data_IF_854536760728
#
_entry.id   IF_854536760728
#
_cell.length_a   1.000
_cell.length_b   1.000
_cell.length_c   1.000
_cell.angle_alpha   90.00
_cell.angle_beta   90.00
_cell.angle_gamma   90.00
#
_symmetry.space_group_name_H-M   'P 1'
#
loop_
_entity.id
_entity.type
_entity.pdbx_description
1 polymer ?
#
# COMPACT_ATOMS: atom_id res chain seq x y z
N UNK A 1 9.93 9.20 -6.78
CA UNK A 1 8.84 8.93 -6.50
C UNK A 1 8.09 6.98 -6.39
N UNK A 2 8.24 6.90 -7.34
CA UNK A 2 8.16 4.96 -7.79
C UNK A 2 8.97 4.51 -6.61
N UNK A 3 10.07 5.18 -6.19
CA UNK A 3 10.85 4.12 -5.37
C UNK A 3 10.61 4.05 -3.84
N UNK A 4 9.73 5.36 -3.22
CA UNK A 4 9.23 5.45 -2.02
C UNK A 4 8.00 4.44 -2.08
N UNK A 5 7.35 4.70 -2.81
CA UNK A 5 5.95 3.42 -2.92
C UNK A 5 6.33 1.80 -2.59
N UNK A 6 7.11 1.71 -3.26
CA UNK A 6 7.52 -0.01 -3.32
C UNK A 6 8.17 0.05 -1.92
N UNK A 7 9.11 0.74 -1.79
CA UNK A 7 9.65 1.07 -0.16
C UNK A 7 8.90 1.05 1.08
N UNK A 8 7.82 1.25 1.13
CA UNK A 8 6.68 1.28 1.32
C UNK A 8 6.40 0.38 1.89
N UNK A 9 5.41 -0.70 0.31
CA UNK A 9 5.26 -1.54 0.39
C UNK A 9 6.10 -2.66 0.92
N UNK A 10 7.18 -3.11 0.71
CA UNK A 10 7.95 -4.28 1.09
C UNK A 10 8.34 -3.57 2.59
N UNK A 11 8.01 -2.74 3.49
CA UNK A 11 8.04 -2.54 4.44
C UNK A 11 6.98 -3.11 5.52
N UNK A 12 5.68 -2.97 4.94
CA UNK A 12 4.67 -3.40 4.95
C UNK A 12 3.78 -4.99 5.00
N UNK A 13 5.23 -5.56 4.36
CA UNK A 13 5.00 -7.16 3.93
C UNK A 13 3.90 -7.24 2.92
N UNK A 14 3.95 -6.11 2.05
CA UNK A 14 2.50 -6.02 1.12
C UNK A 14 3.13 -6.14 0.15
N UNK A 15 2.64 -8.10 -1.02
CA UNK A 15 3.10 -7.61 -2.02
C UNK A 15 2.75 -7.13 -3.45
N UNK A 16 3.68 -6.63 -3.92
CA UNK A 16 3.05 -5.24 -4.99
C UNK A 16 3.56 -6.19 -6.37
N UNK A 17 2.64 -6.54 -7.32
CA UNK A 17 3.43 -6.44 -8.99
C UNK A 17 3.39 -5.45 -9.61
N UNK A 18 4.27 -5.56 -10.63
CA UNK A 18 5.12 -4.80 -11.20
C UNK A 18 4.02 -4.45 -12.68
N UNK A 19 3.49 -3.53 -12.84
CA UNK A 19 2.46 -3.22 -14.03
C UNK A 19 3.01 -1.97 -14.71
N UNK A 20 3.94 -2.11 -15.84
CA UNK A 20 4.87 -1.54 -16.72
C UNK A 20 5.82 -0.73 -16.13
N UNK A 21 5.62 0.58 -15.90
CA UNK A 21 6.33 1.67 -15.41
C UNK A 21 5.81 2.20 -13.48
N UNK A 22 4.68 1.09 -13.43
CA UNK A 22 4.16 1.11 -12.06
C UNK A 22 4.18 0.04 -11.44
N UNK A 23 3.54 0.05 -9.91
CA UNK A 23 2.75 -0.75 -8.74
C UNK A 23 1.53 -0.99 -8.87
N UNK A 24 1.11 -2.46 -8.77
CA UNK A 24 -0.25 -2.30 -7.58
C UNK A 24 -0.08 -3.49 -6.85
N UNK A 25 -1.10 -2.91 -6.19
CA UNK A 25 -1.45 -4.30 -5.24
C UNK A 25 -2.24 -4.89 -5.27
N UNK A 26 -2.58 -6.75 -5.21
CA UNK A 26 -3.83 -6.97 -5.32
C UNK A 26 -4.85 -7.12 -3.97
N UNK A 27 -5.92 -6.39 -4.44
CA UNK A 27 -6.84 -6.53 -2.98
C UNK A 27 -8.06 -7.07 -3.32
N UNK A 28 -8.77 -7.93 -2.25
CA UNK A 28 -10.33 -8.51 -2.38
C UNK A 28 -11.06 -7.40 -1.92
N UNK A 29 -12.15 -6.80 -2.68
CA UNK A 29 -12.79 -6.02 -2.19
C UNK A 29 -13.99 -6.62 -1.59
N UNK A 30 -15.02 -5.69 -1.05
CA UNK A 30 -15.92 -6.23 -0.71
C UNK A 30 -16.99 -7.24 -0.92
N UNK A 31 -16.74 -7.27 -2.31
CA UNK A 31 -18.08 -8.47 -3.20
C UNK A 31 -16.76 -9.24 -2.97
N UNK A 32 -15.87 -10.18 -2.68
CA UNK A 32 -14.67 -11.19 -3.13
C UNK A 32 -14.06 -11.11 -4.13
N UNK A 33 -14.37 -10.12 -5.04
CA UNK A 33 -13.77 -9.81 -6.67
C UNK A 33 -12.17 -9.30 -6.43
N UNK A 34 -11.41 -9.93 -6.96
CA UNK A 34 -10.10 -9.50 -7.01
C UNK A 34 -9.80 -8.24 -7.47
N UNK A 35 -9.11 -7.09 -7.14
CA UNK A 35 -9.04 -5.71 -7.64
C UNK A 35 -7.75 -5.23 -7.53
N UNK A 36 -7.19 -4.57 -8.38
CA UNK A 36 -5.96 -4.13 -8.36
C UNK A 36 -5.91 -2.31 -7.95
N UNK A 37 -4.93 -1.85 -7.34
CA UNK A 37 -4.59 -0.42 -6.66
C UNK A 37 -3.30 -0.03 -6.62
N UNK A 38 -3.42 1.55 -7.69
CA UNK A 38 -2.05 1.54 -7.33
C UNK A 38 -1.78 2.95 -6.84
N UNK A 39 -3.11 3.56 -6.37
CA UNK A 39 -2.83 5.42 -6.04
C UNK A 39 -3.06 5.36 -4.28
N UNK A 40 -1.57 4.41 -3.89
CA UNK A 40 -1.17 4.98 -2.68
C UNK A 40 -1.06 6.23 -1.32
N UNK A 41 -1.67 7.36 -2.38
CA UNK A 41 -1.84 8.54 -1.39
C UNK A 41 -3.18 8.75 -1.41
N UNK A 42 -3.88 7.93 -1.71
CA UNK A 42 -5.35 8.19 -1.29
C UNK A 42 -5.80 7.16 0.09
N UNK A 43 -6.40 7.75 0.79
CA UNK A 43 -6.93 7.35 2.39
C UNK A 43 -7.68 6.24 2.35
N UNK A 44 -8.49 6.25 1.15
CA UNK A 44 -9.17 4.83 1.10
C UNK A 44 -8.42 3.76 0.59
N UNK A 45 -7.51 3.84 -0.23
CA UNK A 45 -6.70 3.11 -0.34
C UNK A 45 -5.60 2.27 0.75
N UNK A 46 -5.59 3.16 1.99
CA UNK A 46 -4.78 2.61 2.92
C UNK A 46 -5.70 1.88 3.85
N UNK A 47 -7.09 2.18 3.73
CA UNK A 47 -8.13 1.27 4.77
C UNK A 47 -8.04 -0.05 3.69
N UNK A 48 -7.77 -0.25 2.41
CA UNK A 48 -7.91 -1.39 1.68
C UNK A 48 -7.03 -2.05 1.84
N UNK A 49 -5.69 -1.55 1.85
CA UNK A 49 -4.28 -1.96 2.24
C UNK A 49 -4.51 -2.45 3.64
N UNK A 50 -5.04 -1.90 4.82
CA UNK A 50 -4.71 -2.16 6.36
C UNK A 50 -5.79 -3.65 6.32
N UNK A 51 -6.94 -3.77 5.68
CA UNK A 51 -8.13 -4.66 5.76
C UNK A 51 -7.36 -5.66 4.84
N UNK A 52 -6.37 -5.90 3.77
CA UNK A 52 -6.40 -6.86 3.41
C UNK A 52 -5.33 -7.74 3.77
N UNK A 53 -4.57 -6.72 4.47
CA UNK A 53 -2.83 -7.49 5.01
C UNK A 53 -3.03 -7.73 6.91
N UNK A 54 -4.17 -7.22 7.07
CA UNK A 54 -4.50 -7.30 8.36
C UNK A 54 -3.59 -6.47 9.62
N UNK A 55 -2.97 -5.32 8.75
CA UNK A 55 -2.46 -4.36 9.09
C UNK A 55 -2.97 -2.96 9.87
N UNK A 56 -2.55 -2.07 11.09
CA UNK A 56 -3.46 -1.00 11.30
C UNK A 56 -3.08 0.26 10.63
N UNK A 57 -4.38 0.59 10.37
CA UNK A 57 -4.52 2.05 9.34
C UNK A 57 -2.98 3.10 9.74
N UNK A 58 -2.98 3.28 10.88
CA UNK A 58 -1.80 3.96 11.55
C UNK A 58 -0.49 3.60 10.67
N UNK A 59 -0.06 2.86 10.92
CA UNK A 59 1.18 1.93 10.44
C UNK A 59 0.95 1.88 8.94
N UNK A 60 0.04 2.02 8.02
CA UNK A 60 -0.18 2.14 6.52
C UNK A 60 0.16 3.78 6.19
N UNK A 61 -0.40 4.90 7.36
CA UNK A 61 -0.70 5.75 6.97
C UNK A 61 0.93 6.24 7.33
N UNK A 62 1.56 5.96 8.17
CA UNK A 62 2.67 6.18 8.57
C UNK A 62 3.66 5.89 7.48
N UNK A 63 3.87 4.76 6.83
CA UNK A 63 4.57 4.11 6.33
C UNK A 63 4.47 5.20 4.33
N UNK A 64 3.16 5.56 4.49
CA UNK A 64 3.09 6.13 3.14
C UNK A 64 2.80 7.74 3.34
N UNK A 65 3.20 8.13 4.31
CA UNK A 65 3.37 9.92 4.72
C UNK A 65 4.98 10.19 3.94
N UNK A 66 4.72 11.80 3.58
CA UNK A 66 5.76 12.15 2.85
C UNK A 66 6.81 12.57 3.77
N UNK A 67 6.39 12.68 5.03
CA UNK A 67 7.46 13.13 6.39
C UNK A 67 7.83 11.86 6.97
N UNK A 68 7.68 10.63 6.62
CA UNK A 68 8.25 9.32 7.02
C UNK A 68 9.58 9.45 7.07
N UNK A 69 10.19 9.69 8.18
CA UNK A 69 11.88 9.56 8.17
C UNK A 69 12.10 7.57 9.19
N UNK A 70 12.73 6.67 8.02
CA UNK A 70 12.92 5.62 8.93
C UNK A 70 13.49 5.76 10.56
N UNK A 71 12.88 5.32 11.24
CA UNK A 71 13.78 4.81 12.77
C UNK A 71 15.12 4.54 12.59
N UNK A 72 15.92 5.24 12.94
CA UNK A 72 17.44 4.19 13.27
C UNK A 72 17.54 3.33 13.66
#
# INVERSE_FOLDING_TARGET
>A
MLSNVLESLKRLNTPAERWGSSFRVQIRNKYGQVVYISSFSKASNHKLLAKQYNLSESRVHTNFSKDYKRPG
#
